data_IF_105621751153
#
_entry.id   IF_105621751153
#
_cell.length_a   1.000
_cell.length_b   1.000
_cell.length_c   1.000
_cell.angle_alpha   90.00
_cell.angle_beta   90.00
_cell.angle_gamma   90.00
#
_symmetry.space_group_name_H-M   'P 1'
#
loop_
_entity.id
_entity.type
_entity.pdbx_description
1 polymer ?
#
# COMPACT_ATOMS: atom_id res chain seq x y z
N UNK A 1 29.65 -1.89 11.35
CA UNK A 1 28.33 -2.13 10.71
C UNK A 1 28.60 -3.14 9.91
N UNK A 2 27.72 -4.08 10.49
CA UNK A 2 27.49 -5.22 9.20
C UNK A 2 26.43 -4.80 8.37
N UNK A 3 26.88 -4.52 7.18
CA UNK A 3 25.68 -4.38 6.14
C UNK A 3 24.31 -5.51 5.67
N UNK A 4 24.95 -6.63 6.11
CA UNK A 4 24.14 -7.93 6.25
C UNK A 4 23.97 -8.35 4.49
N UNK A 5 23.26 -9.06 4.12
CA UNK A 5 22.70 -8.94 2.42
C UNK A 5 22.43 -8.67 1.99
N UNK A 6 22.45 -6.82 2.37
CA UNK A 6 22.69 -5.79 1.12
C UNK A 6 24.50 -5.71 0.94
N UNK A 7 25.32 -6.85 1.54
CA UNK A 7 26.26 -6.33 1.02
C UNK A 7 26.48 -7.61 0.59
N UNK A 8 25.77 -8.18 0.08
CA UNK A 8 25.80 -9.72 -1.07
C UNK A 8 26.10 -9.06 -2.44
N UNK A 9 26.77 -9.09 -2.99
CA UNK A 9 27.14 -8.81 -4.73
C UNK A 9 25.92 -9.17 -5.59
N UNK A 10 24.94 -10.10 -5.40
CA UNK A 10 23.68 -10.48 -5.49
C UNK A 10 22.69 -9.69 -4.99
N UNK A 11 22.92 -8.66 -4.42
CA UNK A 11 21.62 -7.77 -4.24
C UNK A 11 22.04 -6.75 -4.51
N UNK A 12 23.39 -6.28 -4.86
CA UNK A 12 23.36 -5.03 -5.56
C UNK A 12 22.79 -5.41 -7.42
N UNK A 13 23.58 -6.40 -7.62
CA UNK A 13 22.99 -6.83 -9.03
C UNK A 13 21.45 -7.40 -9.14
N UNK A 14 20.63 -7.96 -8.22
CA UNK A 14 19.15 -7.71 -8.59
C UNK A 14 18.87 -6.64 -8.11
N UNK A 15 19.43 -5.58 -7.69
CA UNK A 15 18.73 -4.17 -7.72
C UNK A 15 18.75 -3.32 -8.89
N UNK A 16 19.73 -4.03 -10.02
CA UNK A 16 19.85 -3.73 -11.10
C UNK A 16 18.67 -4.13 -12.75
N UNK A 17 17.99 -5.27 -11.92
CA UNK A 17 16.79 -5.67 -12.49
C UNK A 17 15.73 -5.29 -12.09
N UNK A 18 15.23 -4.80 -13.99
CA UNK A 18 13.68 -4.27 -13.83
C UNK A 18 12.94 -5.11 -13.40
N UNK A 19 12.75 -6.37 -14.08
CA UNK A 19 11.85 -7.32 -13.84
C UNK A 19 11.42 -7.63 -12.53
N UNK A 20 12.52 -7.15 -11.35
CA UNK A 20 12.83 -7.25 -9.99
C UNK A 20 11.67 -6.00 -9.77
N UNK A 21 10.77 -6.46 -9.13
CA UNK A 21 9.75 -5.79 -8.35
C UNK A 21 10.63 -4.85 -6.84
N UNK A 22 10.64 -3.64 -6.72
CA UNK A 22 11.19 -3.04 -5.51
C UNK A 22 10.67 -3.29 -4.03
N UNK A 23 9.46 -4.16 -4.22
CA UNK A 23 9.32 -4.79 -3.36
C UNK A 23 9.15 -6.73 -2.97
N UNK A 24 9.52 -6.85 -3.56
CA UNK A 24 10.38 -8.23 -3.97
C UNK A 24 11.24 -8.31 -3.74
N UNK A 25 12.10 -7.07 -4.45
CA UNK A 25 13.77 -6.94 -3.49
C UNK A 25 13.66 -6.78 -1.98
N UNK A 26 13.15 -6.00 -1.44
CA UNK A 26 13.40 -5.59 0.02
C UNK A 26 12.71 -7.20 0.68
N UNK A 27 11.60 -7.74 -0.26
CA UNK A 27 11.30 -8.64 1.02
C UNK A 27 12.35 -10.06 0.63
N UNK A 28 13.38 -9.96 0.39
CA UNK A 28 14.52 -10.92 -0.42
C UNK A 28 15.74 -10.70 0.70
N UNK A 29 15.74 -9.63 0.58
CA UNK A 29 17.21 -8.96 0.99
C UNK A 29 17.33 -8.27 2.15
N UNK A 30 16.18 -7.75 3.14
CA UNK A 30 15.94 -6.91 4.29
C UNK A 30 15.66 -7.66 5.59
N UNK A 31 15.49 -8.50 5.31
CA UNK A 31 15.40 -9.36 6.52
C UNK A 31 16.06 -9.22 7.94
N UNK A 32 17.72 -8.95 7.68
CA UNK A 32 18.52 -9.05 8.06
C UNK A 32 18.72 -7.09 9.27
N UNK A 33 17.80 -6.60 8.50
CA UNK A 33 17.77 -5.31 9.17
C UNK A 33 15.65 -5.06 9.55
N UNK A 34 15.60 -5.66 10.50
CA UNK A 34 14.20 -5.81 10.95
C UNK A 34 13.03 -4.32 11.05
N UNK A 35 14.09 -3.25 11.06
CA UNK A 35 13.02 -2.13 11.63
C UNK A 35 13.17 -1.69 10.17
N UNK A 36 14.16 -1.49 9.20
CA UNK A 36 14.69 -0.94 7.93
C UNK A 36 13.38 -1.40 7.01
N UNK A 37 13.29 -3.01 6.62
CA UNK A 37 12.66 -3.91 6.05
C UNK A 37 11.17 -3.69 6.46
N UNK A 38 10.75 -3.34 7.66
CA UNK A 38 9.66 -3.45 7.73
C UNK A 38 8.70 -1.48 7.02
N UNK A 39 9.68 -1.20 7.54
CA UNK A 39 9.57 0.21 7.04
C UNK A 39 9.25 0.11 5.38
N UNK A 40 10.37 -0.41 4.54
CA UNK A 40 10.46 -0.87 3.44
C UNK A 40 8.92 -0.86 2.53
N UNK A 41 8.83 -2.32 3.20
CA UNK A 41 7.62 -3.02 2.84
C UNK A 41 6.38 -1.94 3.17
N UNK A 42 6.37 -1.70 4.09
CA UNK A 42 5.09 -0.63 4.31
C UNK A 42 4.88 0.48 2.84
N UNK A 43 5.82 0.90 3.06
CA UNK A 43 6.12 2.61 1.65
C UNK A 43 5.60 1.48 0.73
N UNK A 44 6.30 0.82 0.50
CA UNK A 44 5.85 0.21 -0.81
C UNK A 44 5.04 -0.53 -1.41
N UNK A 45 3.80 -1.08 -0.02
CA UNK A 45 2.77 -1.46 -0.18
C UNK A 45 1.69 -0.64 -0.53
N UNK A 46 2.41 0.81 -0.41
CA UNK A 46 1.26 1.88 -0.13
C UNK A 46 0.87 2.71 -1.47
N UNK A 47 -0.02 2.33 -1.90
CA UNK A 47 -0.24 2.87 -3.54
C UNK A 47 -0.09 4.38 -3.53
N UNK A 48 0.89 4.90 -3.61
CA UNK A 48 1.06 6.82 -3.94
C UNK A 48 0.32 7.18 -4.95
N UNK A 49 -0.69 6.74 -5.89
CA UNK A 49 -1.44 7.40 -7.22
C UNK A 49 -2.38 8.26 -6.00
N UNK A 50 -2.20 9.37 -6.71
CA UNK A 50 -2.99 10.79 -6.82
C UNK A 50 -5.15 9.85 -7.23
N UNK A 51 -4.99 9.01 -8.22
CA UNK A 51 -6.36 8.68 -8.88
C UNK A 51 -6.19 7.78 -7.37
N UNK A 52 -6.05 7.00 -6.62
CA UNK A 52 -6.19 6.39 -5.48
C UNK A 52 -7.08 7.56 -4.57
N UNK A 53 -6.32 8.02 -4.25
CA UNK A 53 -6.91 9.64 -3.43
C UNK A 53 -8.67 10.26 -3.76
N UNK A 54 -8.57 10.74 -5.32
CA UNK A 54 -9.53 10.69 -6.26
C UNK A 54 -10.72 9.86 -5.90
N UNK A 55 -10.46 8.49 -5.78
CA UNK A 55 -11.26 7.25 -5.66
C UNK A 55 -11.89 7.84 -4.47
N UNK A 56 -11.33 7.83 -3.34
CA UNK A 56 -11.64 8.02 -1.80
C UNK A 56 -12.49 8.95 -1.70
N UNK A 57 -11.83 10.28 -2.19
CA UNK A 57 -12.96 11.45 -2.29
C UNK A 57 -14.50 11.31 -3.03
N UNK A 58 -14.56 10.10 -4.12
CA UNK A 58 -15.76 10.29 -4.83
C UNK A 58 -16.49 9.67 -4.23
N UNK A 59 -15.71 8.53 -3.04
CA UNK A 59 -16.82 7.73 -2.41
C UNK A 59 -17.32 8.51 -1.54
N UNK A 60 -16.35 9.30 -0.24
CA UNK A 60 -17.12 10.44 0.03
C UNK A 60 -18.26 11.58 -0.24
N UNK A 61 -18.07 11.61 -1.58
CA UNK A 61 -18.98 12.66 -1.74
C UNK A 61 -20.42 11.54 -1.90
N UNK A 62 -19.79 10.64 -2.37
CA UNK A 62 -21.55 9.77 -2.73
C UNK A 62 -21.87 9.90 -1.39
N UNK A 63 -21.16 9.09 -0.15
CA UNK A 63 -22.02 9.06 1.20
C UNK A 63 -22.11 9.94 1.65
N UNK A 64 -21.63 11.15 1.50
CA UNK A 64 -22.47 12.40 2.15
C UNK A 64 -22.35 13.39 0.92
N UNK A 65 -23.44 13.71 0.84
CA UNK A 65 -24.10 14.61 -0.88
C UNK A 65 -25.01 15.63 0.15
N UNK A 66 -25.42 16.69 -0.32
CA UNK A 66 -26.39 17.17 0.05
C UNK A 66 -27.86 16.94 0.66
N UNK A 67 -28.50 15.30 -0.22
CA UNK A 67 -29.50 14.65 0.24
C UNK A 67 -29.06 13.87 1.70
N UNK A 68 -27.15 13.56 1.53
CA UNK A 68 -27.59 12.05 3.20
C UNK A 68 -26.35 13.32 3.79
N UNK A 69 -27.07 14.50 4.53
CA UNK A 69 -25.51 14.76 5.02
C UNK A 69 -25.91 15.15 6.25
N UNK A 70 -26.50 13.98 6.98
CA UNK A 70 -26.75 13.64 8.16
C UNK A 70 -26.09 12.72 9.44
N UNK A 71 -24.98 12.70 8.30
CA UNK A 71 -23.39 12.03 9.05
C UNK A 71 -22.60 13.19 9.16
N UNK A 72 -21.81 12.70 10.58
CA UNK A 72 -20.60 13.53 10.89
C UNK A 72 -19.58 13.08 10.30
N UNK A 73 -18.40 13.81 9.98
CA UNK A 73 -17.34 13.83 9.10
C UNK A 73 -16.38 12.50 9.40
N UNK A 74 -16.47 12.19 10.99
CA UNK A 74 -16.03 10.55 11.57
C UNK A 74 -16.63 9.43 11.26
N UNK A 75 -18.14 9.66 10.82
CA UNK A 75 -18.97 8.70 10.28
C UNK A 75 -18.67 8.43 8.61
N UNK A 76 -19.05 8.99 8.33
CA UNK A 76 -18.37 8.76 7.08
C UNK A 76 -17.03 8.46 6.56
N UNK A 77 -15.87 8.85 6.94
CA UNK A 77 -14.40 8.55 7.05
C UNK A 77 -14.37 6.42 7.51
N UNK A 78 -15.19 6.36 8.42
CA UNK A 78 -15.31 4.96 8.65
C UNK A 78 -15.89 4.29 7.48
N UNK A 79 -17.38 4.82 6.76
CA UNK A 79 -17.79 3.93 5.86
C UNK A 79 -17.10 4.24 4.61
N UNK A 80 -15.69 4.87 4.05
CA UNK A 80 -15.23 5.10 2.89
C UNK A 80 -14.37 4.36 3.64
N UNK A 81 -13.43 4.53 5.09
CA UNK A 81 -12.43 3.16 4.84
C UNK A 81 -12.98 1.73 4.79
N UNK A 82 -14.43 1.25 5.45
CA UNK A 82 -14.80 -0.08 5.16
C UNK A 82 -14.93 -0.06 3.69
N UNK A 83 -15.66 0.94 2.52
CA UNK A 83 -15.93 0.33 1.45
C UNK A 83 -14.82 0.43 0.38
N UNK A 84 -13.37 1.16 1.24
CA UNK A 84 -12.52 1.16 0.06
C UNK A 84 -11.98 -0.45 -0.08
N UNK A 85 -11.90 -0.54 1.20
CA UNK A 85 -10.98 -1.83 1.86
C UNK A 85 -11.71 -3.42 1.53
N UNK A 86 -13.31 -3.01 1.50
CA UNK A 86 -14.12 -4.16 0.97
C UNK A 86 -13.83 -4.69 -0.88
N UNK A 87 -13.49 -3.37 -1.01
CA UNK A 87 -13.28 -3.19 -2.82
C UNK A 87 -12.25 -3.48 -3.19
N UNK A 88 -10.94 -3.52 -2.04
CA UNK A 88 -9.86 -4.38 -2.41
C UNK A 88 -9.57 -5.41 -2.35
N UNK A 89 -10.09 -6.36 -1.17
CA UNK A 89 -10.79 -7.57 -0.64
C UNK A 89 -11.33 -8.16 -1.64
N UNK A 90 -12.35 -7.49 -2.03
CA UNK A 90 -13.32 -8.37 -3.71
C UNK A 90 -12.27 -8.76 -4.77
N UNK A 91 -11.44 -7.94 -4.90
CA UNK A 91 -10.94 -7.90 -6.46
C UNK A 91 -9.44 -9.28 -6.17
N UNK A 92 -8.86 -9.18 -4.82
CA UNK A 92 -8.30 -10.20 -4.41
C UNK A 92 -8.63 -11.61 -4.33
N UNK A 93 -10.42 -11.67 -4.30
CA UNK A 93 -10.64 -12.92 -4.34
C UNK A 93 -10.92 -13.47 -5.58
N UNK A 94 -11.41 -12.39 -6.70
CA UNK A 94 -11.76 -12.45 -7.82
C UNK A 94 -10.38 -13.53 -8.58
N UNK A 95 -8.89 -13.08 -7.72
CA UNK A 95 -7.91 -13.86 -8.53
C UNK A 95 -7.38 -15.33 -8.04
N UNK A 96 -8.01 -16.12 -7.60
CA UNK A 96 -8.21 -17.65 -7.23
C UNK A 96 -9.04 -17.98 -8.31
#
# INVERSE_FOLDING_TARGET
FSLGDFSLEGAAEAREDDDLSPFDWWASYGSEMPVLHKLALRLLSQHVASSCCERNWSIYDHIHNIKRNKLTSQRTEVLVYVHSNLRILSRKEKEY
#
